data_IF_869805227220
#
_entry.id   IF_869805227220
#
_cell.length_a   1.000
_cell.length_b   1.000
_cell.length_c   1.000
_cell.angle_alpha   90.00
_cell.angle_beta   90.00
_cell.angle_gamma   90.00
#
_symmetry.space_group_name_H-M   'P 1'
#
loop_
_entity.id
_entity.type
_entity.pdbx_description
1 polymer ?
#
# COMPACT_ATOMS: atom_id res chain seq x y z
N UNK A 1 -8.42 -0.66 -28.33
CA UNK A 1 -8.83 -0.86 -27.00
C UNK A 1 -7.59 -0.28 -25.70
N UNK A 2 -8.82 0.99 -25.71
CA UNK A 2 -8.00 1.84 -24.99
C UNK A 2 -8.43 2.02 -23.20
N UNK A 3 -7.30 1.58 -22.74
CA UNK A 3 -7.03 1.87 -21.70
C UNK A 3 -5.70 1.30 -21.10
N UNK A 4 -4.81 2.56 -21.57
CA UNK A 4 -3.33 2.93 -21.19
C UNK A 4 -3.17 3.00 -20.13
N UNK A 5 -3.16 1.89 -18.72
CA UNK A 5 -2.43 2.04 -17.62
C UNK A 5 -3.23 0.79 -16.86
N UNK A 6 -2.51 0.84 -15.71
CA UNK A 6 -3.01 -0.07 -14.38
C UNK A 6 -4.60 -0.58 -14.40
N UNK A 7 -5.30 0.69 -14.20
CA UNK A 7 -7.01 0.35 -14.54
C UNK A 7 -6.71 -0.25 -15.00
N UNK A 8 -7.20 0.24 -16.11
CA UNK A 8 -7.05 -0.64 -18.25
C UNK A 8 -6.93 -1.86 -18.01
N UNK A 9 -6.08 -2.33 -17.57
CA UNK A 9 -5.22 -3.98 -17.26
C UNK A 9 -5.69 -4.50 -15.99
N UNK A 10 -6.37 -3.18 -14.48
CA UNK A 10 -7.33 -4.52 -14.21
C UNK A 10 -8.87 -4.92 -14.43
N UNK A 11 -9.38 -3.57 -15.05
CA UNK A 11 -10.67 -4.05 -16.11
C UNK A 11 -10.43 -5.10 -16.66
N UNK A 12 -9.36 -5.56 -17.49
CA UNK A 12 -9.41 -6.26 -18.62
C UNK A 12 -8.80 -7.45 -17.68
N UNK A 13 -8.56 -8.27 -17.00
CA UNK A 13 -8.01 -9.16 -16.18
C UNK A 13 -9.74 -9.80 -15.49
N UNK A 14 -10.42 -8.31 -15.04
CA UNK A 14 -11.13 -8.69 -14.13
C UNK A 14 -12.57 -9.22 -15.27
N UNK A 15 -13.14 -8.88 -16.06
CA UNK A 15 -13.72 -9.33 -17.33
C UNK A 15 -13.61 -10.26 -17.85
N UNK A 16 -12.30 -10.45 -18.24
CA UNK A 16 -11.42 -12.04 -18.41
C UNK A 16 -12.38 -13.25 -17.56
N UNK A 17 -11.60 -12.82 -15.97
CA UNK A 17 -11.97 -14.26 -15.16
C UNK A 17 -13.44 -14.08 -14.71
N UNK A 18 -14.40 -13.39 -14.99
CA UNK A 18 -15.89 -13.22 -14.92
C UNK A 18 -16.36 -14.02 -16.07
N UNK A 19 -16.08 -13.70 -17.50
CA UNK A 19 -16.50 -14.22 -18.59
C UNK A 19 -15.95 -15.47 -18.53
N UNK A 20 -14.97 -16.15 -18.22
CA UNK A 20 -15.13 -17.98 -18.21
C UNK A 20 -15.55 -19.06 -17.65
N UNK A 21 -16.42 -19.15 -18.25
CA UNK A 21 -17.24 -20.49 -17.99
C UNK A 21 -16.44 -21.93 -17.80
N UNK A 22 -15.43 -22.22 -18.47
CA UNK A 22 -14.05 -23.20 -18.33
C UNK A 22 -13.02 -22.72 -17.99
N UNK A 23 -11.99 -23.98 -17.29
CA UNK A 23 -10.60 -24.03 -16.98
C UNK A 23 -9.77 -23.17 -17.78
N UNK A 24 -9.44 -22.14 -17.55
CA UNK A 24 -8.71 -21.57 -18.23
C UNK A 24 -7.48 -20.93 -17.70
N UNK A 25 -6.41 -20.62 -18.51
CA UNK A 25 -5.03 -20.06 -17.69
C UNK A 25 -4.72 -19.03 -18.59
N UNK A 26 -4.48 -17.52 -18.18
CA UNK A 26 -3.66 -16.56 -18.55
C UNK A 26 -2.71 -15.97 -18.41
N UNK A 27 -2.17 -15.64 -18.75
CA UNK A 27 -0.63 -14.86 -18.53
C UNK A 27 -0.47 -13.53 -18.50
N UNK A 28 -0.13 -12.72 -17.69
CA UNK A 28 -0.11 -11.70 -17.57
C UNK A 28 2.01 -11.08 -17.74
N UNK A 29 2.22 -11.25 -19.26
CA UNK A 29 3.63 -11.19 -19.81
C UNK A 29 4.27 -9.91 -19.72
N UNK A 30 5.23 -9.76 -19.23
CA UNK A 30 6.17 -8.79 -19.67
C UNK A 30 7.91 -9.15 -20.64
N UNK A 31 8.78 -8.36 -20.81
CA UNK A 31 9.69 -9.19 -21.64
C UNK A 31 10.21 -10.14 -21.26
N UNK A 32 10.25 -10.10 -19.96
CA UNK A 32 10.98 -11.66 -19.40
C UNK A 32 10.68 -12.21 -18.01
N UNK A 33 9.74 -11.71 -17.99
CA UNK A 33 8.89 -12.18 -16.57
C UNK A 33 7.05 -11.99 -17.08
N UNK A 34 6.72 -12.83 -16.04
CA UNK A 34 5.34 -13.80 -16.54
C UNK A 34 4.61 -14.13 -15.00
N UNK A 35 3.07 -13.76 -14.91
CA UNK A 35 2.62 -14.31 -13.67
C UNK A 35 0.79 -15.06 -14.47
N UNK A 36 1.15 -16.12 -14.07
CA UNK A 36 -0.21 -17.03 -14.38
C UNK A 36 -1.35 -17.08 -13.57
N UNK A 37 -3.00 -16.32 -13.97
CA UNK A 37 -4.09 -16.60 -13.45
C UNK A 37 -4.38 -18.14 -14.04
N UNK A 38 -5.05 -18.63 -13.33
CA UNK A 38 -5.92 -20.07 -13.79
C UNK A 38 -6.98 -19.94 -12.70
N UNK A 39 -8.20 -19.90 -13.82
CA UNK A 39 -9.56 -19.91 -13.15
C UNK A 39 -9.81 -21.35 -13.47
N UNK A 40 -10.72 -21.86 -12.26
CA UNK A 40 -11.34 -22.95 -12.38
C UNK A 40 -12.69 -22.55 -11.83
N UNK A 41 -13.42 -24.02 -11.76
CA UNK A 41 -14.96 -23.91 -11.75
C UNK A 41 -15.58 -22.91 -10.28
N UNK A 42 -14.60 -23.65 -8.92
CA UNK A 42 -14.84 -22.81 -7.89
C UNK A 42 -13.93 -22.13 -7.32
N UNK A 43 -12.71 -21.85 -8.12
CA UNK A 43 -11.28 -21.33 -7.55
C UNK A 43 -10.34 -20.53 -8.32
N UNK A 44 -10.06 -19.39 -8.35
CA UNK A 44 -8.74 -18.81 -9.28
C UNK A 44 -7.45 -18.86 -8.53
N UNK A 45 -6.73 -19.41 -9.18
CA UNK A 45 -4.71 -19.69 -8.61
C UNK A 45 -4.05 -18.23 -9.14
N UNK A 46 -3.36 -17.66 -8.83
CA UNK A 46 -1.88 -16.53 -9.28
C UNK A 46 -1.11 -17.28 -8.73
N UNK A 47 0.00 -17.72 -9.97
CA UNK A 47 0.93 -18.16 -10.22
C UNK A 47 2.10 -17.84 -10.41
N UNK A 48 3.51 -17.32 -10.14
CA UNK A 48 4.50 -16.85 -10.05
C UNK A 48 5.75 -17.60 -9.51
N UNK A 49 6.40 -17.32 -11.09
CA UNK A 49 8.09 -17.86 -10.41
C UNK A 49 8.76 -17.03 -9.46
N UNK A 50 9.86 -18.15 -8.98
CA UNK A 50 10.42 -17.50 -7.56
C UNK A 50 11.31 -16.27 -8.01
N UNK A 51 11.21 -14.95 -8.47
CA UNK A 51 11.48 -13.91 -8.96
C UNK A 51 12.58 -13.29 -7.72
N UNK A 52 11.48 -12.83 -7.08
CA UNK A 52 12.33 -12.92 -5.38
C UNK A 52 11.51 -13.11 -4.52
N UNK A 53 12.27 -14.14 -3.98
CA UNK A 53 11.64 -14.92 -2.79
C UNK A 53 11.07 -14.01 -1.46
N UNK A 54 11.97 -13.31 -1.65
CA UNK A 54 11.74 -12.07 0.07
C UNK A 54 10.66 -11.08 -0.60
N UNK A 55 10.49 -10.57 -1.91
CA UNK A 55 9.80 -9.31 -1.50
C UNK A 55 8.03 -10.44 -2.03
N UNK A 56 8.66 -11.64 -2.76
CA UNK A 56 7.28 -12.24 -3.12
C UNK A 56 6.41 -12.81 -1.43
N UNK A 57 7.32 -13.28 -0.62
CA UNK A 57 7.13 -13.52 0.89
C UNK A 57 6.41 -12.35 1.46
N UNK A 58 6.63 -11.22 1.68
CA UNK A 58 6.03 -9.64 1.82
C UNK A 58 5.07 -9.49 1.25
N UNK A 59 4.89 -9.39 0.06
CA UNK A 59 3.78 -9.23 -0.87
C UNK A 59 2.41 -10.45 -0.69
N UNK A 60 2.54 -11.32 0.16
CA UNK A 60 2.03 -12.52 0.77
C UNK A 60 1.40 -14.01 0.20
N UNK A 61 2.44 -13.87 -0.82
CA UNK A 61 2.83 -14.87 -1.99
C UNK A 61 2.90 -16.32 -0.94
N UNK A 62 2.04 -17.72 -1.21
CA UNK A 62 2.49 -18.72 -0.70
C UNK A 62 3.26 -19.29 -1.68
N UNK A 63 4.36 -19.50 -0.69
CA UNK A 63 5.84 -20.23 -1.01
C UNK A 63 5.15 -21.82 -1.48
N UNK A 64 6.36 -22.09 -2.44
CA UNK A 64 6.20 -23.40 -3.28
C UNK A 64 6.14 -24.42 -1.82
N UNK A 65 5.05 -25.49 -2.69
CA UNK A 65 4.94 -27.18 -1.80
C UNK A 65 6.44 -27.17 -2.29
N UNK A 66 7.00 -28.49 -1.26
CA UNK A 66 8.42 -28.74 -1.60
C UNK A 66 8.09 -29.53 -2.48
N UNK A 67 8.89 -29.17 -4.07
CA UNK A 67 8.59 -30.15 -4.96
C UNK A 67 8.51 -29.45 -6.22
N UNK A 68 7.36 -28.29 -5.72
CA UNK A 68 6.99 -27.20 -7.12
C UNK A 68 7.86 -26.10 -6.95
N UNK A 69 8.20 -25.65 -8.08
CA UNK A 69 9.28 -24.19 -7.98
C UNK A 69 8.49 -22.91 -8.39
N UNK A 70 7.46 -22.95 -8.23
CA UNK A 70 5.92 -21.58 -8.23
C UNK A 70 5.30 -21.40 -6.74
N UNK A 71 5.46 -19.87 -6.59
CA UNK A 71 4.79 -18.94 -5.73
C UNK A 71 3.42 -19.10 -6.38
N UNK A 72 2.67 -19.41 -4.93
CA UNK A 72 0.81 -19.21 -5.55
C UNK A 72 0.11 -18.59 -4.26
N UNK A 73 -1.29 -17.92 -4.84
CA UNK A 73 -2.20 -17.50 -4.46
C UNK A 73 -3.79 -17.89 -4.67
N UNK A 74 -4.04 -18.59 -3.76
CA UNK A 74 -5.52 -19.55 -4.58
C UNK A 74 -6.52 -18.83 -3.53
N UNK A 75 -7.77 -18.52 -4.25
CA UNK A 75 -8.85 -18.15 -3.84
C UNK A 75 -10.28 -18.41 -4.32
N UNK A 76 -11.36 -18.30 -4.00
CA UNK A 76 -12.52 -19.09 -3.93
C UNK A 76 -13.11 -18.04 -5.08
N UNK A 77 -13.86 -18.41 -6.32
CA UNK A 77 -14.19 -17.75 -7.59
C UNK A 77 -15.35 -16.87 -7.80
N UNK A 78 -15.86 -15.94 -5.95
CA UNK A 78 -16.81 -15.34 -5.90
C UNK A 78 -16.26 -13.51 -6.31
N UNK A 79 -17.12 -12.44 -6.49
CA UNK A 79 -17.05 -11.43 -7.01
C UNK A 79 -16.08 -11.02 -6.26
N UNK A 80 -16.02 -10.80 -4.87
CA UNK A 80 -15.39 -10.08 -3.55
C UNK A 80 -13.64 -10.41 -4.23
N UNK A 81 -13.53 -11.70 -4.24
CA UNK A 81 -12.39 -12.64 -4.27
C UNK A 81 -11.88 -12.06 -5.20
N UNK A 82 -12.12 -12.69 -6.67
CA UNK A 82 -11.86 -11.94 -8.02
C UNK A 82 -11.29 -10.58 -8.20
N UNK A 83 -12.13 -9.25 -7.53
CA UNK A 83 -11.57 -8.22 -7.71
C UNK A 83 -10.58 -7.90 -6.70
N UNK A 84 -10.19 -8.15 -5.49
CA UNK A 84 -9.26 -8.74 -4.42
C UNK A 84 -7.27 -9.37 -5.71
N UNK A 85 -7.99 -10.44 -6.06
CA UNK A 85 -7.49 -11.17 -7.23
C UNK A 85 -6.63 -10.30 -8.02
N UNK A 86 -7.33 -9.34 -8.80
CA UNK A 86 -6.77 -8.79 -9.87
C UNK A 86 -6.17 -7.79 -9.12
N UNK A 87 -6.55 -6.84 -8.51
CA UNK A 87 -5.98 -6.34 -7.35
C UNK A 87 -4.07 -6.36 -6.69
N UNK A 88 -4.41 -7.61 -6.48
CA UNK A 88 -2.97 -8.14 -6.07
C UNK A 88 -2.44 -8.41 -7.24
N UNK A 89 -2.67 -9.44 -8.01
CA UNK A 89 -1.82 -9.69 -9.48
C UNK A 89 -1.42 -8.64 -9.92
N UNK A 90 -2.30 -7.54 -10.13
CA UNK A 90 -1.83 -5.53 -10.88
C UNK A 90 -0.60 -5.13 -10.18
N UNK A 91 -0.74 -5.46 -8.91
CA UNK A 91 -0.18 -4.73 -7.65
C UNK A 91 1.39 -5.56 -7.66
N UNK A 92 1.03 -6.90 -7.47
CA UNK A 92 2.58 -8.05 -7.66
C UNK A 92 3.41 -7.80 -8.86
N UNK A 93 2.23 -7.36 -10.05
CA UNK A 93 3.03 -7.63 -11.35
C UNK A 93 3.94 -6.37 -12.08
N UNK A 94 3.65 -4.96 -10.99
CA UNK A 94 3.68 -3.31 -10.88
C UNK A 94 5.45 -3.54 -10.42
N UNK A 95 5.70 -4.50 -9.56
CA UNK A 95 7.02 -4.51 -8.89
C UNK A 95 7.29 -6.01 -8.87
N UNK A 96 6.84 -6.75 -9.68
CA UNK A 96 7.93 -7.84 -9.93
C UNK A 96 8.54 -8.44 -11.29
N UNK A 97 7.49 -7.74 -12.19
CA UNK A 97 7.29 -7.95 -13.76
C UNK A 97 8.04 -6.17 -14.60
N UNK A 98 7.00 -5.55 -13.96
CA UNK A 98 7.70 -4.24 -14.84
C UNK A 98 6.83 -2.82 -14.25
N UNK A 99 7.39 -1.67 -14.03
CA UNK A 99 6.88 -0.63 -13.27
C UNK A 99 5.94 0.35 -14.67
N UNK A 100 6.46 -0.22 -15.70
CA UNK A 100 5.58 -0.01 -17.12
C UNK A 100 4.10 -0.37 -17.31
N UNK A 101 3.17 -0.28 -17.07
CA UNK A 101 1.79 -1.23 -18.11
C UNK A 101 1.53 -1.24 -19.33
N UNK A 102 2.14 -0.60 -20.13
CA UNK A 102 2.38 -0.37 -21.18
C UNK A 102 3.29 -1.71 -22.10
N UNK A 103 4.21 -2.33 -21.57
CA UNK A 103 4.81 -3.25 -21.45
C UNK A 103 4.24 -4.56 -21.23
N UNK A 104 3.34 -5.05 -20.20
CA UNK A 104 2.29 -6.13 -20.11
C UNK A 104 1.70 -6.24 -21.36
N UNK A 105 1.53 -7.71 -21.47
CA UNK A 105 0.30 -8.69 -21.94
C UNK A 105 -0.52 -9.27 -21.42
N UNK A 106 -1.84 -9.13 -21.82
CA UNK A 106 -2.78 -10.10 -21.00
C UNK A 106 -2.91 -10.79 -22.07
N UNK A 107 -3.43 -12.24 -22.10
CA UNK A 107 -3.64 -13.25 -22.77
C UNK A 107 -4.09 -14.66 -22.16
N UNK A 108 -5.19 -15.09 -22.67
CA UNK A 108 -5.05 -16.80 -22.47
C UNK A 108 -4.39 -17.23 -23.32
N UNK A 109 -3.78 -18.20 -22.06
CA UNK A 109 -2.21 -19.24 -22.65
C UNK A 109 -2.91 -21.02 -22.41
N UNK A 110 -2.63 -21.67 -23.29
CA UNK A 110 -2.51 -23.00 -23.24
C UNK A 110 -1.42 -23.44 -22.32
N UNK A 111 -1.76 -23.97 -21.13
CA UNK A 111 -1.02 -24.64 -20.20
C UNK A 111 -0.18 -26.00 -20.67
N UNK A 112 0.05 -26.20 -21.57
CA UNK A 112 0.97 -26.93 -22.65
C UNK A 112 1.96 -25.91 -23.76
N UNK A 113 2.09 -24.73 -23.84
CA UNK A 113 2.54 -23.98 -24.98
C UNK A 113 3.93 -23.36 -24.01
N UNK A 114 4.35 -23.63 -22.74
CA UNK A 114 5.33 -23.39 -22.05
C UNK A 114 6.95 -23.79 -22.56
N UNK A 115 7.30 -22.89 -22.99
CA UNK A 115 8.88 -23.29 -23.06
C UNK A 115 9.72 -23.96 -21.46
N UNK A 116 10.06 -25.34 -21.51
CA UNK A 116 10.72 -25.68 -20.14
C UNK A 116 11.71 -24.93 -19.92
N UNK A 117 11.40 -24.70 -19.03
CA UNK A 117 12.81 -23.60 -18.00
C UNK A 117 14.02 -24.09 -18.55
N UNK A 118 14.81 -23.32 -18.73
CA UNK A 118 16.38 -23.78 -19.17
C UNK A 118 16.69 -25.02 -18.26
N UNK A 119 17.36 -25.82 -18.25
CA UNK A 119 17.98 -27.25 -17.11
C UNK A 119 18.89 -26.64 -16.06
N UNK A 120 17.93 -26.31 -14.43
CA UNK A 120 19.31 -25.44 -13.85
C UNK A 120 20.45 -26.59 -13.72
N UNK A 121 21.59 -25.76 -13.78
CA UNK A 121 22.81 -26.26 -14.11
C UNK A 121 22.89 -27.38 -12.82
N UNK A 122 23.01 -28.49 -12.84
CA UNK A 122 23.10 -29.43 -11.96
C UNK A 122 24.88 -29.65 -11.62
N UNK A 123 24.71 -29.38 -10.55
CA UNK A 123 26.45 -29.16 -10.30
C UNK A 123 26.38 -30.83 -9.57
N UNK A 124 27.13 -31.58 -10.36
CA UNK A 124 27.33 -32.50 -9.99
C UNK A 124 28.70 -33.00 -8.90
N UNK A 125 28.42 -33.39 -8.00
CA UNK A 125 29.15 -33.53 -6.78
C UNK A 125 29.97 -34.70 -7.35
N UNK A 126 31.29 -34.48 -7.56
CA UNK A 126 32.73 -35.43 -8.57
C UNK A 126 32.46 -36.66 -7.10
N UNK A 127 32.36 -37.66 -7.32
CA UNK A 127 33.04 -38.98 -6.53
C UNK A 127 34.15 -38.83 -5.28
N UNK A 128 33.96 -39.19 -3.88
CA UNK A 128 35.27 -39.19 -3.34
C UNK A 128 36.24 -40.39 -3.42
N UNK A 129 37.23 -39.63 -3.31
CA UNK A 129 38.38 -41.10 -2.66
C UNK A 129 37.97 -41.62 -1.34
N UNK A 130 37.57 -42.94 -1.35
CA UNK A 130 37.92 -44.07 -0.11
C UNK A 130 39.29 -43.66 0.73
N UNK A 131 39.12 -43.81 1.84
CA UNK A 131 40.82 -43.99 2.94
C UNK A 131 39.86 -44.27 4.26
N UNK A 132 40.35 -45.73 4.75
CA UNK A 132 40.31 -46.26 5.59
C UNK A 132 39.67 -46.21 7.21
N UNK A 133 38.72 -47.56 7.07
CA UNK A 133 38.78 -47.36 8.91
C UNK A 133 39.28 -47.11 10.07
N UNK A 134 38.87 -46.65 11.38
CA UNK A 134 39.44 -46.79 12.30
C UNK A 134 38.57 -47.04 13.25
N UNK A 135 38.96 -47.79 14.31
CA UNK A 135 37.36 -48.60 15.08
C UNK A 135 36.90 -47.99 16.35
N UNK A 136 35.73 -48.27 16.25
CA UNK A 136 34.72 -48.05 17.48
C UNK A 136 35.21 -47.79 19.11
N UNK A 137 34.88 -46.34 19.40
CA UNK A 137 35.09 -47.21 21.00
C UNK A 137 33.70 -47.23 21.81
N UNK A 138 33.32 -48.39 22.30
CA UNK A 138 31.97 -48.96 23.08
C UNK A 138 31.05 -47.68 23.51
N UNK A 139 29.94 -47.79 23.05
CA UNK A 139 28.39 -47.58 23.33
C UNK A 139 28.68 -47.58 25.26
N UNK A 140 28.49 -46.19 25.99
CA UNK A 140 27.66 -46.01 26.68
C UNK A 140 26.00 -45.84 26.99
N UNK A 141 25.41 -46.27 27.86
CA UNK A 141 24.04 -46.01 27.73
C UNK A 141 23.46 -44.62 27.70
N UNK A 142 22.72 -44.06 26.76
CA UNK A 142 22.39 -42.95 26.89
C UNK A 142 21.04 -43.15 27.47
N UNK A 143 20.84 -42.44 28.67
CA UNK A 143 19.66 -42.21 29.52
C UNK A 143 18.43 -41.14 28.39
N UNK A 144 17.10 -41.69 28.80
CA UNK A 144 16.37 -40.48 28.08
C UNK A 144 16.39 -39.07 28.60
N UNK A 145 16.43 -38.01 27.63
CA UNK A 145 16.34 -36.91 28.64
C UNK A 145 14.89 -36.70 28.86
N UNK A 146 14.93 -35.71 30.12
CA UNK A 146 13.90 -35.53 31.16
C UNK A 146 13.06 -34.20 30.21
N UNK A 147 11.83 -34.65 29.89
CA UNK A 147 10.85 -33.20 29.37
C UNK A 147 11.70 -31.71 30.07
N UNK A 148 11.59 -30.83 28.93
CA UNK A 148 11.95 -29.43 29.75
C UNK A 148 10.52 -28.81 29.86
N UNK A 149 10.48 -27.84 30.97
CA UNK A 149 9.43 -27.04 31.04
C UNK A 149 9.32 -26.27 30.38
N UNK A 150 7.72 -26.13 29.71
CA UNK A 150 7.81 -24.90 28.84
C UNK A 150 8.37 -23.58 29.05
N UNK A 151 8.73 -22.34 28.22
CA UNK A 151 9.13 -21.18 28.72
C UNK A 151 7.25 -20.53 29.16
N UNK A 152 7.48 -20.38 30.29
CA UNK A 152 6.08 -19.13 31.10
C UNK A 152 6.32 -17.74 29.92
N UNK A 153 5.17 -17.71 30.15
CA UNK A 153 4.97 -16.39 29.46
C UNK A 153 5.07 -15.30 30.52
N UNK A 154 6.16 -14.22 30.19
CA UNK A 154 6.94 -13.52 30.51
C UNK A 154 6.11 -12.21 29.93
N UNK A 155 5.06 -11.33 31.43
CA UNK A 155 4.01 -10.67 31.24
C UNK A 155 5.69 -9.55 30.77
N UNK A 156 5.99 -8.67 30.04
CA UNK A 156 6.40 -6.92 30.46
C UNK A 156 5.78 -5.97 30.49
N UNK A 157 6.43 -5.18 31.68
CA UNK A 157 5.24 -4.61 32.36
C UNK A 157 5.09 -3.24 31.19
N UNK A 158 4.23 -2.38 31.27
CA UNK A 158 3.74 -1.24 31.41
C UNK A 158 4.38 -0.25 30.77
N UNK A 159 5.08 0.74 30.24
CA UNK A 159 5.56 1.75 30.16
C UNK A 159 4.89 3.04 30.82
N UNK A 160 5.06 3.84 31.77
CA UNK A 160 4.54 5.06 31.95
C UNK A 160 4.49 6.28 31.17
N UNK A 161 3.52 6.84 31.05
CA UNK A 161 2.19 7.74 30.37
C UNK A 161 3.25 8.84 30.22
N UNK A 162 3.96 9.21 28.72
CA UNK A 162 4.13 10.37 28.22
C UNK A 162 2.92 10.62 28.16
N UNK A 163 2.75 12.11 28.82
CA UNK A 163 1.36 12.62 28.02
C UNK A 163 1.52 13.28 26.55
N UNK A 164 0.54 12.81 25.80
CA UNK A 164 0.16 13.74 24.34
C UNK A 164 -0.22 15.18 24.92
N UNK A 165 0.19 16.11 24.56
CA UNK A 165 -0.29 17.61 24.23
C UNK A 165 -1.83 17.37 23.86
N UNK A 166 -2.59 17.21 24.57
CA UNK A 166 -3.84 17.87 23.98
C UNK A 166 -4.44 19.70 23.74
N UNK A 167 -4.42 19.39 22.76
CA UNK A 167 -4.82 20.71 22.07
C UNK A 167 -5.84 20.70 21.68
N UNK A 168 -6.73 20.64 22.48
CA UNK A 168 -8.09 21.20 22.22
C UNK A 168 -8.16 22.27 22.31
N UNK A 169 -8.75 23.55 20.83
CA UNK A 169 -9.49 24.65 20.78
C UNK A 169 -11.45 23.55 20.80
N UNK A 170 -11.71 24.29 21.53
CA UNK A 170 -13.63 23.95 21.58
C UNK A 170 -14.18 25.03 20.45
N UNK A 171 -14.17 24.46 19.38
CA UNK A 171 -14.60 25.75 18.21
C UNK A 171 -15.96 25.64 18.88
N UNK A 172 -16.83 26.79 19.52
CA UNK A 172 -18.11 27.23 19.58
C UNK A 172 -18.36 28.44 18.10
N UNK A 173 -19.57 28.23 17.80
CA UNK A 173 -19.82 28.92 16.78
C UNK A 173 -20.33 30.36 16.96
N UNK A 174 -19.90 31.39 16.23
CA UNK A 174 -20.28 32.78 15.75
C UNK A 174 -21.28 33.73 17.15
N UNK A 175 -21.45 34.85 17.06
CA UNK A 175 -21.83 35.77 16.42
C UNK A 175 -21.41 37.00 15.64
N UNK A 176 -21.44 37.02 14.13
CA UNK A 176 -22.04 38.14 13.49
C UNK A 176 -22.08 39.97 13.83
N UNK A 177 -21.87 40.51 12.81
CA UNK A 177 -22.08 42.07 12.89
C UNK A 177 -20.44 42.57 13.08
N UNK A 178 -20.09 43.74 12.39
CA UNK A 178 -20.48 45.00 11.43
C UNK A 178 -19.70 45.75 10.46
N UNK A 179 -20.34 46.29 9.56
CA UNK A 179 -19.52 46.35 8.71
C UNK A 179 -18.95 48.16 9.15
N UNK A 180 -17.59 48.53 8.88
CA UNK A 180 -16.82 49.71 8.96
C UNK A 180 -16.19 49.81 7.63
N UNK A 181 -16.54 50.48 6.33
CA UNK A 181 -16.96 52.23 5.90
C UNK A 181 -16.03 52.86 6.46
N UNK A 182 -14.83 52.61 5.52
CA UNK A 182 -13.78 53.39 5.38
C UNK A 182 -14.09 54.01 3.50
N UNK A 183 -14.22 54.75 3.26
CA UNK A 183 -14.33 55.32 1.95
C UNK A 183 -13.08 56.48 2.32
N UNK A 184 -12.90 56.98 0.61
CA UNK A 184 -12.25 58.26 0.28
C UNK A 184 -10.81 57.46 0.70
N UNK A 185 -9.54 58.26 -0.55
CA UNK A 185 -9.59 58.94 -1.75
C UNK A 185 -9.08 58.85 -3.05
N UNK A 186 -9.77 59.29 -3.62
CA UNK A 186 -9.89 59.21 -5.20
C UNK A 186 -7.89 59.63 -6.05
N UNK A 187 -7.94 59.04 -6.77
CA UNK A 187 -6.80 60.03 -7.69
C UNK A 187 -6.90 59.12 -9.06
N UNK A 188 -7.73 59.56 -10.23
CA UNK A 188 -7.62 59.07 -11.35
C UNK A 188 -6.20 58.60 -11.85
N UNK A 189 -6.01 57.80 -12.95
CA UNK A 189 -4.98 57.28 -13.54
C UNK A 189 -5.65 56.75 -14.82
N UNK A 190 -5.11 56.70 -15.74
CA UNK A 190 -5.57 57.00 -17.50
C UNK A 190 -5.84 55.34 -17.87
N UNK A 191 -7.03 55.17 -18.22
CA UNK A 191 -7.26 53.64 -19.04
C UNK A 191 -6.33 53.79 -19.96
N UNK A 192 -5.37 52.67 -19.59
CA UNK A 192 -4.35 51.72 -20.97
C UNK A 192 -5.54 51.20 -21.69
N UNK A 193 -5.41 51.01 -22.82
CA UNK A 193 -6.41 50.53 -23.86
C UNK A 193 -5.96 48.91 -23.73
N UNK A 194 -7.02 48.03 -23.76
CA UNK A 194 -6.10 46.57 -24.05
C UNK A 194 -5.69 46.48 -24.87
N UNK A 195 -3.90 46.34 -25.01
CA UNK A 195 -3.09 45.76 -25.91
C UNK A 195 -3.42 44.01 -25.89
N UNK A 196 -3.45 43.50 -27.19
CA UNK A 196 -3.68 42.47 -27.49
C UNK A 196 -2.89 41.33 -26.81
N UNK A 197 -2.99 39.99 -26.18
CA UNK A 197 -1.43 39.68 -25.62
C UNK A 197 -1.02 38.96 -26.78
N UNK A 198 0.46 38.95 -26.82
CA UNK A 198 1.21 38.48 -27.62
C UNK A 198 0.63 37.25 -27.68
N UNK A 199 0.78 36.29 -28.40
CA UNK A 199 1.03 34.67 -28.49
C UNK A 199 2.25 34.60 -27.09
N UNK A 200 1.33 33.74 -26.00
CA UNK A 200 1.99 33.12 -25.34
C UNK A 200 3.18 32.24 -26.02
N UNK A 201 3.87 32.03 -26.38
CA UNK A 201 4.76 30.85 -26.34
C UNK A 201 4.95 30.28 -24.81
N UNK A 202 3.75 29.05 -25.02
CA UNK A 202 4.26 28.16 -23.90
C UNK A 202 5.56 27.37 -23.92
N UNK A 203 6.32 28.11 -23.24
CA UNK A 203 7.18 27.61 -22.92
C UNK A 203 7.15 26.13 -22.15
N UNK A 204 7.09 24.73 -22.26
CA UNK A 204 6.87 23.61 -22.01
C UNK A 204 7.08 23.16 -20.55
N UNK A 205 6.71 23.87 -19.83
CA UNK A 205 7.07 23.37 -18.46
C UNK A 205 8.18 22.08 -18.46
N UNK A 206 9.45 22.35 -17.65
CA UNK A 206 10.57 21.59 -18.16
C UNK A 206 9.55 19.79 -17.21
N UNK A 207 9.41 19.18 -18.37
CA UNK A 207 9.19 17.93 -18.02
C UNK A 207 9.85 17.05 -16.68
N UNK A 208 9.04 17.03 -15.26
CA UNK A 208 9.97 16.82 -14.51
C UNK A 208 10.11 15.92 -14.65
N UNK A 209 11.21 15.09 -14.73
CA UNK A 209 11.40 13.92 -14.98
C UNK A 209 10.69 12.55 -13.79
N UNK A 210 10.35 11.58 -14.24
CA UNK A 210 9.90 10.68 -13.41
C UNK A 210 10.60 10.16 -11.82
N UNK A 211 10.17 11.21 -10.74
CA UNK A 211 10.42 11.12 -9.64
C UNK A 211 10.35 9.65 -9.24
N UNK A 212 11.49 9.36 -8.51
CA UNK A 212 11.90 7.85 -7.99
C UNK A 212 10.34 8.08 -6.98
N UNK A 213 9.99 6.39 -6.25
CA UNK A 213 9.13 6.73 -5.19
C UNK A 213 9.51 6.97 -3.83
N UNK A 214 11.35 7.22 -3.69
CA UNK A 214 11.77 7.91 -2.13
C UNK A 214 11.78 9.48 -2.56
N UNK A 215 11.98 9.73 -3.63
CA UNK A 215 12.20 11.77 -3.82
C UNK A 215 10.65 12.04 -3.60
N UNK A 216 9.53 10.73 -4.14
CA UNK A 216 7.99 11.62 -4.18
C UNK A 216 7.97 11.38 -2.48
N UNK A 217 8.31 10.34 -2.03
CA UNK A 217 8.42 10.13 -0.24
C UNK A 217 8.61 11.53 0.33
N UNK A 218 10.30 11.63 0.21
CA UNK A 218 10.70 13.23 0.42
C UNK A 218 9.81 14.08 0.14
N UNK A 219 9.60 14.75 -0.60
CA UNK A 219 9.05 15.84 -1.17
C UNK A 219 7.58 15.85 -0.30
N UNK A 220 7.00 14.66 -0.33
CA UNK A 220 5.57 14.38 0.37
C UNK A 220 5.98 14.98 2.34
N UNK A 221 7.06 14.51 2.69
CA UNK A 221 7.19 14.51 3.98
C UNK A 221 7.98 16.14 3.88
N UNK A 222 8.54 16.84 3.27
CA UNK A 222 8.87 18.31 3.19
C UNK A 222 7.79 19.19 3.27
N UNK A 223 6.41 18.32 2.31
CA UNK A 223 4.96 19.63 2.54
C UNK A 223 4.06 19.40 3.73
N UNK A 224 4.44 17.92 4.43
CA UNK A 224 3.88 17.63 5.35
C UNK A 224 4.47 18.09 7.03
N UNK A 225 5.77 18.80 7.01
CA UNK A 225 6.39 19.11 8.05
C UNK A 225 6.15 20.57 8.00
N UNK A 226 6.02 21.23 6.17
CA UNK A 226 5.55 22.84 6.27
C UNK A 226 4.90 22.61 6.94
N UNK A 227 3.27 21.93 6.43
CA UNK A 227 2.06 22.41 6.85
C UNK A 227 1.65 22.05 8.36
N UNK A 228 2.50 21.35 8.85
CA UNK A 228 2.43 21.59 10.28
C UNK A 228 2.75 22.26 11.13
N UNK A 229 4.24 22.79 10.90
CA UNK A 229 4.89 23.84 10.89
C UNK A 229 4.01 25.48 11.01
N UNK A 230 3.41 25.77 9.83
CA UNK A 230 2.41 26.99 9.35
C UNK A 230 1.01 26.69 9.78
N UNK A 231 0.35 25.26 10.50
CA UNK A 231 -0.84 25.02 11.05
C UNK A 231 -1.59 25.13 9.85
N UNK A 232 -1.21 24.44 8.56
CA UNK A 232 -1.88 24.21 7.42
C UNK A 232 -2.27 22.91 7.33
N UNK A 233 -3.51 23.47 8.16
CA UNK A 233 -4.36 21.64 7.89
C UNK A 233 -4.94 21.56 6.31
N UNK A 234 -5.16 22.83 5.69
CA UNK A 234 -6.09 22.09 3.96
C UNK A 234 -4.66 21.99 2.78
N UNK A 235 -3.58 22.70 3.94
CA UNK A 235 -2.47 22.32 2.55
C UNK A 235 -1.71 20.85 2.94
N UNK A 236 -1.87 20.30 4.36
CA UNK A 236 -1.30 19.13 5.19
C UNK A 236 -2.67 18.17 4.20
N UNK A 237 -3.67 18.09 4.77
CA UNK A 237 -4.77 17.27 3.74
C UNK A 237 -5.01 17.19 2.52
N UNK A 238 -4.98 18.58 1.51
CA UNK A 238 -4.47 18.41 0.13
C UNK A 238 -3.28 17.28 -0.50
N UNK A 239 -1.88 17.56 0.60
CA UNK A 239 -1.19 16.95 0.01
C UNK A 239 -0.81 14.99 0.46
N UNK A 240 -1.81 15.34 1.43
CA UNK A 240 -2.30 13.23 1.95
C UNK A 240 -3.25 12.60 1.02
N UNK A 241 -4.15 13.57 0.83
CA UNK A 241 -5.43 13.15 -0.10
C UNK A 241 -4.68 12.57 -1.75
N UNK A 242 -3.34 13.06 -2.00
CA UNK A 242 -3.03 11.55 -3.31
C UNK A 242 -2.10 11.01 -3.13
N UNK A 243 -2.18 11.50 -1.67
CA UNK A 243 -0.76 9.83 -0.81
C UNK A 243 -1.15 8.31 -0.64
N UNK A 244 -0.21 7.61 -1.17
CA UNK A 244 -0.44 6.33 -0.83
C UNK A 244 0.05 6.38 0.71
N UNK A 245 -0.87 5.69 1.50
CA UNK A 245 -0.75 5.41 2.75
C UNK A 245 -1.13 4.30 3.25
N UNK A 246 -0.25 3.65 4.07
CA UNK A 246 -0.55 1.85 5.24
C UNK A 246 -1.48 2.05 6.06
N UNK A 247 -2.28 1.24 5.90
CA UNK A 247 -2.91 1.35 7.03
C UNK A 247 -2.90 0.13 7.79
N UNK A 248 -2.50 -0.35 8.74
CA UNK A 248 -2.15 -1.84 9.29
C UNK A 248 -3.52 -2.21 9.64
N UNK A 249 -3.70 -3.73 10.07
CA UNK A 249 -5.14 -4.59 10.19
C UNK A 249 -4.49 -5.24 11.19
N UNK A 250 -5.24 -6.03 11.69
CA UNK A 250 -5.36 -7.00 13.14
C UNK A 250 -4.79 -7.93 12.73
N UNK A 251 -5.08 -8.97 11.30
CA UNK A 251 -4.81 -9.86 11.23
C UNK A 251 -5.04 -9.59 9.66
N UNK A 252 -4.39 -10.68 8.35
CA UNK A 252 -4.03 -10.72 7.53
C UNK A 252 -5.68 -10.58 7.18
N UNK A 253 -6.10 -9.89 6.05
CA UNK A 253 -7.55 -9.77 5.24
C UNK A 253 -8.22 -10.88 4.64
N UNK A 254 -8.86 -11.24 5.13
CA UNK A 254 -9.96 -12.48 4.80
C UNK A 254 -11.31 -12.70 4.81
N UNK A 255 -11.89 -12.90 3.71
CA UNK A 255 -12.94 -12.79 3.06
C UNK A 255 -13.91 -13.39 4.10
N UNK A 256 -13.73 -14.36 5.46
CA UNK A 256 -14.23 -14.79 6.14
C UNK A 256 -14.27 -13.08 7.11
N UNK A 257 -13.26 -12.64 7.77
CA UNK A 257 -13.32 -11.62 8.59
C UNK A 257 -13.20 -10.14 8.13
N UNK A 258 -13.21 -9.98 6.47
CA UNK A 258 -13.16 -9.22 5.81
C UNK A 258 -11.82 -8.02 6.08
N UNK A 259 -11.67 -6.71 5.98
CA UNK A 259 -10.60 -6.01 6.33
C UNK A 259 -10.88 -5.29 7.67
N UNK A 260 -9.89 -5.99 9.12
CA UNK A 260 -10.39 -5.18 10.03
C UNK A 260 -8.83 -4.38 10.57
N UNK A 261 -8.80 -2.94 10.24
CA UNK A 261 -8.12 -2.09 10.39
C UNK A 261 -7.70 -2.27 11.89
N UNK A 262 -6.12 -2.31 12.35
CA UNK A 262 -5.87 -1.75 13.44
C UNK A 262 -6.00 -0.24 14.21
N UNK A 263 -6.57 -0.48 15.11
CA UNK A 263 -7.04 0.44 15.99
C UNK A 263 -6.51 1.15 17.64
N UNK A 264 -6.11 2.37 17.57
CA UNK A 264 -5.75 3.07 18.82
C UNK A 264 -6.94 3.49 19.36
N UNK A 265 -6.76 3.41 21.26
CA UNK A 265 -7.71 4.05 21.96
C UNK A 265 -7.07 5.65 22.21
N UNK A 266 -7.43 6.51 22.15
CA UNK A 266 -7.18 7.67 22.92
C UNK A 266 -7.67 7.64 24.45
N UNK A 267 -6.75 8.86 25.11
CA UNK A 267 -7.16 9.23 26.22
C UNK A 267 -8.85 9.21 26.73
N UNK A 268 -9.42 9.80 26.28
CA UNK A 268 -11.06 9.81 26.32
C UNK A 268 -11.69 8.76 25.50
N UNK A 269 -10.80 7.63 25.31
CA UNK A 269 -11.67 6.48 24.70
C UNK A 269 -12.15 6.63 23.33
N UNK A 270 -11.66 7.66 22.78
CA UNK A 270 -12.17 8.08 21.52
C UNK A 270 -11.22 6.83 20.31
N UNK A 271 -11.72 6.20 19.32
CA UNK A 271 -10.81 5.46 18.19
C UNK A 271 -10.62 6.38 17.06
N UNK A 272 -9.17 5.88 17.04
CA UNK A 272 -8.41 6.55 16.08
C UNK A 272 -7.53 5.53 15.63
N UNK A 273 -7.64 5.71 13.69
CA UNK A 273 -6.92 4.96 12.96
C UNK A 273 -5.84 5.35 12.46
N UNK A 274 -4.61 4.92 13.12
CA UNK A 274 -3.61 4.42 12.66
C UNK A 274 -3.11 4.71 11.23
N UNK A 275 -2.36 5.49 10.32
CA UNK A 275 -1.77 5.88 9.10
C UNK A 275 -0.80 6.13 8.71
N UNK A 276 0.11 5.30 8.19
CA UNK A 276 1.81 5.74 7.17
C UNK A 276 1.78 6.45 6.43
N UNK A 277 2.39 7.02 6.35
CA UNK A 277 3.03 7.77 4.63
C UNK A 277 4.17 7.12 3.78
N UNK A 278 5.02 5.67 4.76
CA UNK A 278 5.26 4.77 4.70
C UNK A 278 5.47 3.57 5.19
N UNK A 279 5.44 2.58 4.28
CA UNK A 279 5.73 0.87 5.37
C UNK A 279 6.58 0.79 6.50
N UNK A 280 8.15 1.93 6.06
CA UNK A 280 9.29 1.82 6.63
C UNK A 280 8.68 2.60 8.96
N UNK A 281 7.84 3.41 8.30
CA UNK A 281 7.52 4.15 9.19
C UNK A 281 6.35 2.82 10.56
N UNK A 282 5.71 2.53 9.18
CA UNK A 282 4.24 1.42 9.50
C UNK A 282 5.56 0.27 10.48
N UNK A 283 6.77 -0.32 10.34
CA UNK A 283 7.56 -1.02 10.59
C UNK A 283 8.09 -0.38 11.84
N UNK A 284 8.19 0.78 11.80
CA UNK A 284 9.26 1.40 13.13
C UNK A 284 7.67 1.46 14.07
N UNK A 285 6.66 1.50 14.12
CA UNK A 285 5.41 1.62 15.23
C UNK A 285 5.12 0.57 15.68
N UNK A 286 4.65 -0.76 14.33
CA UNK A 286 4.20 -1.43 15.11
C UNK A 286 4.94 -3.10 14.95
N UNK A 287 6.10 -3.14 14.18
CA UNK A 287 6.96 -4.20 13.92
C UNK A 287 6.98 -4.40 12.53
N UNK A 288 7.80 -4.79 12.08
CA UNK A 288 8.03 -5.61 11.17
C UNK A 288 6.88 -6.89 10.78
N UNK A 289 6.51 -7.36 9.44
CA UNK A 289 5.66 -8.19 8.99
C UNK A 289 4.20 -7.89 9.96
N UNK A 290 3.88 -6.78 10.46
CA UNK A 290 2.64 -6.50 10.40
C UNK A 290 1.47 -5.98 9.22
N UNK A 291 0.65 -6.99 8.65
CA UNK A 291 -0.63 -6.82 7.79
C UNK A 291 -0.70 -5.21 7.61
N UNK A 292 -0.87 -4.73 6.27
CA UNK A 292 -1.32 -3.65 6.48
C UNK A 292 -1.90 -3.40 4.25
N UNK A 293 -2.78 -2.85 4.51
CA UNK A 293 -3.48 -2.25 3.10
C UNK A 293 -2.52 -0.96 2.96
N UNK A 294 -2.29 -0.99 1.67
CA UNK A 294 -1.60 0.20 0.82
C UNK A 294 -2.69 0.79 0.15
N UNK A 295 -3.59 2.13 0.26
CA UNK A 295 -4.29 2.49 -0.66
C UNK A 295 -3.88 4.00 -0.56
N UNK A 296 -5.01 4.43 -1.64
CA UNK A 296 -4.90 6.56 -1.56
C UNK A 296 -5.46 6.95 -0.32
N UNK A 297 -5.07 7.56 0.42
CA UNK A 297 -5.92 8.59 1.96
C UNK A 297 -6.90 9.21 1.07
N UNK A 298 -7.10 9.93 -0.22
CA UNK A 298 -8.72 10.02 -0.72
C UNK A 298 -9.33 8.85 -1.08
N UNK A 299 -9.42 7.90 -1.24
CA UNK A 299 -10.00 6.46 -1.35
C UNK A 299 -10.72 6.35 -0.09
N UNK A 300 -9.63 6.26 0.84
CA UNK A 300 -9.72 5.41 2.38
C UNK A 300 -10.99 6.92 3.01
N UNK A 301 -10.22 8.22 2.72
CA UNK A 301 -11.46 9.27 3.10
C UNK A 301 -13.04 9.16 2.16
N UNK A 302 -12.83 8.76 1.37
CA UNK A 302 -14.58 8.58 0.28
C UNK A 302 -14.99 7.48 1.30
N UNK A 303 -14.80 6.32 1.22
CA UNK A 303 -14.98 4.81 2.04
C UNK A 303 -14.29 4.72 3.26
N UNK A 304 -15.09 5.94 4.17
CA UNK A 304 -14.22 5.62 5.76
C UNK A 304 -15.10 4.84 6.42
N UNK A 305 -14.32 3.97 7.66
CA UNK A 305 -14.29 2.36 7.79
C UNK A 305 -16.12 2.55 8.92
N UNK A 306 -15.30 3.70 9.86
CA UNK A 306 -16.52 3.55 11.43
C UNK A 306 -16.71 5.29 11.31
N UNK A 307 -17.59 5.77 11.18
CA UNK A 307 -18.27 7.38 11.24
C UNK A 307 -17.12 7.69 12.57
N UNK A 308 -17.58 7.41 13.73
CA UNK A 308 -17.01 7.86 14.75
C UNK A 308 -15.76 7.30 14.96
N UNK A 309 -14.74 7.26 14.56
CA UNK A 309 -13.41 6.89 14.25
C UNK A 309 -12.93 8.50 13.67
N UNK A 310 -11.48 8.86 14.63
CA UNK A 310 -10.43 9.39 13.79
C UNK A 310 -9.80 9.14 13.19
N UNK A 311 -8.31 10.02 13.38
CA UNK A 311 -7.47 9.32 12.36
C UNK A 311 -6.10 9.71 12.59
N UNK A 312 -4.97 8.93 12.64
CA UNK A 312 -3.59 9.58 13.28
C UNK A 312 -3.06 9.13 12.02
N UNK A 313 -2.14 10.59 11.57
CA UNK A 313 -0.91 10.35 10.65
C UNK A 313 0.47 10.60 10.63
N UNK A 314 1.01 9.10 10.47
CA UNK A 314 2.33 9.11 11.14
C UNK A 314 2.69 9.10 12.72
N UNK A 315 2.06 8.91 13.76
CA UNK A 315 2.07 8.30 14.93
C UNK A 315 3.94 8.15 15.42
N UNK A 316 4.15 8.98 16.17
CA UNK A 316 5.58 9.64 16.94
C UNK A 316 6.32 10.04 15.81
N UNK A 317 5.85 10.63 14.84
CA UNK A 317 6.79 11.56 13.94
C UNK A 317 6.46 12.78 14.34
N UNK A 318 7.65 13.99 14.03
CA UNK A 318 7.23 15.58 14.09
C UNK A 318 6.02 16.27 13.14
N UNK A 319 5.92 15.38 12.75
CA UNK A 319 5.07 15.63 11.62
C UNK A 319 3.42 15.06 12.01
N UNK A 320 3.46 14.77 12.69
CA UNK A 320 1.75 13.74 13.33
C UNK A 320 1.07 14.78 13.57
N UNK A 321 -0.14 14.05 12.75
CA UNK A 321 -1.13 14.98 12.62
C UNK A 321 -2.67 13.74 13.33
N UNK A 322 -3.26 14.10 14.06
CA UNK A 322 -4.54 13.93 14.61
C UNK A 322 -5.52 14.36 14.51
N UNK A 323 -6.72 13.41 13.83
CA UNK A 323 -8.15 14.19 13.01
C UNK A 323 -9.47 13.77 13.87
N UNK A 324 -9.91 14.27 14.67
CA UNK A 324 -10.97 13.73 15.26
C UNK A 324 -12.36 13.27 14.38
N UNK A 325 -13.05 12.81 14.38
CA UNK A 325 -13.84 12.32 13.66
C UNK A 325 -14.87 13.10 13.26
N UNK A 326 -15.18 14.20 13.94
CA UNK A 326 -16.11 15.50 13.44
C UNK A 326 -15.11 16.34 12.63
N UNK A 327 -13.62 16.39 13.26
CA UNK A 327 -13.12 17.13 11.82
C UNK A 327 -13.27 16.49 10.53
N UNK A 328 -12.56 14.88 10.47
CA UNK A 328 -12.82 14.16 9.73
C UNK A 328 -14.15 14.68 8.83
N UNK A 329 -15.17 14.39 9.44
CA UNK A 329 -16.68 14.48 8.92
C UNK A 329 -16.67 15.80 8.39
N UNK A 330 -16.15 16.96 8.92
CA UNK A 330 -15.58 18.63 8.21
C UNK A 330 -15.37 18.35 7.14
N UNK A 331 -14.18 17.26 7.08
CA UNK A 331 -13.33 17.62 6.05
C UNK A 331 -13.81 16.83 4.74
N UNK A 332 -14.96 15.55 4.74
CA UNK A 332 -15.47 14.94 3.49
C UNK A 332 -16.75 15.62 3.31
N UNK A 333 -17.23 16.34 3.49
CA UNK A 333 -18.24 17.77 2.93
C UNK A 333 -17.55 18.65 2.44
N UNK A 334 -16.73 19.15 2.85
CA UNK A 334 -15.84 20.45 2.36
C UNK A 334 -14.76 20.18 1.23
N UNK A 335 -15.55 20.81 -0.49
CA UNK A 335 -15.19 20.57 -1.64
C UNK A 335 -13.86 21.09 -1.20
N UNK A 336 -12.84 20.90 -1.94
CA UNK A 336 -11.41 21.52 -1.96
C UNK A 336 -11.07 21.97 -3.11
N UNK A 337 -11.29 23.63 -3.38
CA UNK A 337 -10.98 24.18 -4.65
C UNK A 337 -9.60 23.09 -5.26
N UNK A 338 -9.98 22.83 -6.03
CA UNK A 338 -8.71 22.17 -7.35
C UNK A 338 -8.17 23.42 -7.57
N UNK A 339 -6.68 23.60 -6.96
CA UNK A 339 -5.96 24.95 -7.22
C UNK A 339 -6.09 24.74 -8.78
N UNK A 340 -6.77 26.11 -9.66
CA UNK A 340 -6.34 25.98 -10.98
C UNK A 340 -5.05 26.18 -11.49
N UNK A 341 -4.11 25.52 -12.00
CA UNK A 341 -3.30 25.78 -12.91
C UNK A 341 -3.31 26.80 -13.34
N UNK A 342 -2.55 28.16 -13.16
CA UNK A 342 -2.58 29.49 -13.90
C UNK A 342 -0.81 29.37 -14.25
#
# INVERSE_FOLDING_TARGET
MEGAGWAGLLTAIHDALFACDRETRFALAGTDRRLWLTVRADTVTAEIPAYDPAMLTELGWRAPRVGQGVWSYEAPRTVEHVDWLCRFAVYGASLLITSDPGTLSFHESDPEADPAPAPALTVVPDPAPTVARVPEPRSAPVLPPEPRPAPALTVVPEPEPTAPLAIVPEWQPEPEWEWESEAEATAALPVAQPVPPAPLTVVPEPDAAPRTPEETLAALRAVLTGAVAERDLTGYVRALRSAVVSMPLLDDPSPETGVRPAVVRGADNAIFLPIFTSPDGLAEFAGTGVPFLALSFGDLLDDWPEPDWGVIVDPRTEWTLTLTADTLAGLRVATFPTAAAG
#
